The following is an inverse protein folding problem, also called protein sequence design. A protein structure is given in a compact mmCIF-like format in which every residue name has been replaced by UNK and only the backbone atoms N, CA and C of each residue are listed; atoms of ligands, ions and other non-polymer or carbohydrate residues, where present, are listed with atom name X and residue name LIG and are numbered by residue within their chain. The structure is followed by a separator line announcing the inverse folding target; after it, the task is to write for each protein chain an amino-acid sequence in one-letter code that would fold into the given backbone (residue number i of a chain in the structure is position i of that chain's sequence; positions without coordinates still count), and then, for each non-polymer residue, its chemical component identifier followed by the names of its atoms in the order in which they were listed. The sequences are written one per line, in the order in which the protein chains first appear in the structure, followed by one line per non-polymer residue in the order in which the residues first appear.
data_IF_029468548842
#
_entry.id   IF_029468548842
#
_cell.length_a   1.000
_cell.length_b   1.000
_cell.length_c   1.000
_cell.angle_alpha   90.00
_cell.angle_beta   90.00
_cell.angle_gamma   90.00
#
_symmetry.space_group_name_H-M   'P 1'
#
loop_
_entity.id
_entity.type
_entity.pdbx_description
1 polymer ?
#
# COMPACT_ATOMS: atom_id res chain seq x y z
N UNK A 1 22.54 21.37 26.55
CA UNK A 1 21.42 20.21 26.84
C UNK A 1 21.39 19.56 26.41
N UNK A 2 22.04 18.60 26.59
CA UNK A 2 21.80 17.18 26.05
C UNK A 2 20.85 16.21 25.68
N UNK A 3 20.05 16.30 24.39
CA UNK A 3 19.37 15.54 24.22
C UNK A 3 19.65 13.88 24.53
N UNK A 4 19.00 13.60 25.67
CA UNK A 4 18.69 12.16 26.04
C UNK A 4 17.83 11.33 25.18
N UNK A 5 18.38 10.14 24.06
CA UNK A 5 17.30 9.60 23.90
C UNK A 5 17.51 8.52 24.11
N UNK A 6 16.42 7.80 24.37
CA UNK A 6 15.88 6.71 25.43
C UNK A 6 15.52 5.48 24.51
N UNK A 7 16.58 4.47 23.90
CA UNK A 7 15.74 3.56 23.11
C UNK A 7 14.65 2.76 23.92
N UNK A 8 13.70 2.51 23.39
CA UNK A 8 12.81 1.40 24.40
C UNK A 8 12.60 -0.05 23.77
N UNK A 9 13.01 -1.12 24.51
CA UNK A 9 13.23 -1.86 23.83
C UNK A 9 12.28 -2.94 24.65
N UNK A 10 11.61 -3.92 23.75
CA UNK A 10 10.58 -5.09 24.17
C UNK A 10 11.21 -5.99 24.54
N UNK A 11 11.08 -6.13 26.33
CA UNK A 11 11.88 -6.95 26.95
C UNK A 11 11.53 -8.38 26.52
N UNK A 12 10.79 -8.75 26.38
CA UNK A 12 10.34 -10.13 26.02
C UNK A 12 9.11 -10.50 25.17
N UNK A 13 8.93 -12.03 24.79
CA UNK A 13 8.44 -12.40 23.96
C UNK A 13 6.80 -12.17 24.03
N UNK A 14 6.35 -11.94 25.10
CA UNK A 14 4.70 -11.88 25.87
C UNK A 14 4.04 -10.38 25.84
N UNK A 15 5.47 -9.56 26.19
CA UNK A 15 4.86 -8.30 25.78
C UNK A 15 4.86 -7.56 24.33
N UNK A 16 5.67 -8.51 23.73
CA UNK A 16 5.82 -8.25 22.05
C UNK A 16 4.23 -8.41 21.49
N UNK A 17 3.98 -10.03 22.00
CA UNK A 17 2.30 -9.94 21.35
C UNK A 17 1.27 -9.21 22.60
N UNK A 18 1.39 -8.93 23.46
CA UNK A 18 0.26 -7.67 23.68
C UNK A 18 0.23 -6.61 22.91
N UNK A 19 1.48 -5.84 22.59
CA UNK A 19 1.68 -5.03 21.66
C UNK A 19 1.65 -5.22 20.10
N UNK A 20 1.62 -6.15 20.20
CA UNK A 20 1.15 -6.55 18.87
C UNK A 20 -0.83 -7.18 18.61
N UNK A 21 -0.85 -7.64 19.63
CA UNK A 21 -2.36 -7.94 19.33
C UNK A 21 -3.16 -6.37 20.05
N UNK A 22 -2.55 -4.90 20.40
CA UNK A 22 -3.26 -3.90 20.59
C UNK A 22 -3.18 -3.20 19.13
N UNK A 23 -1.78 -3.53 18.78
CA UNK A 23 -1.65 -2.22 17.12
C UNK A 23 -2.78 -3.40 16.25
N UNK A 24 -2.89 -4.43 16.55
CA UNK A 24 -4.19 -5.03 15.24
C UNK A 24 -5.56 -4.33 15.66
N UNK A 25 -5.53 -4.43 16.77
CA UNK A 25 -7.26 -3.96 17.48
C UNK A 25 -7.13 -2.45 17.07
N UNK A 26 -6.29 -1.51 17.28
CA UNK A 26 -6.11 -0.57 17.02
C UNK A 26 -6.09 0.12 15.31
N UNK A 27 -5.28 -0.95 14.57
CA UNK A 27 -5.02 -0.87 13.04
C UNK A 27 -7.06 -1.55 12.66
N UNK A 28 -7.27 -2.10 13.32
CA UNK A 28 -8.91 -2.93 12.82
C UNK A 28 -9.72 -1.77 12.61
N UNK A 29 -9.89 -0.59 14.34
CA UNK A 29 -10.75 -0.20 14.98
C UNK A 29 -10.55 1.58 13.85
N UNK A 30 -9.53 1.47 13.36
CA UNK A 30 -8.89 2.23 12.70
C UNK A 30 -9.77 3.04 11.37
N UNK A 31 -9.17 1.22 10.43
CA UNK A 31 -9.35 1.05 9.09
C UNK A 31 -10.71 0.44 9.13
N UNK A 32 -11.44 -0.02 9.66
CA UNK A 32 -12.45 -1.14 9.56
C UNK A 32 -13.57 -0.25 10.04
N UNK A 33 -13.71 0.91 10.82
CA UNK A 33 -14.51 1.65 11.55
C UNK A 33 -15.49 1.92 10.17
N UNK A 34 -15.24 1.92 9.58
CA UNK A 34 -16.41 2.58 8.04
C UNK A 34 -16.26 1.72 7.32
N UNK A 35 -16.70 0.70 7.36
CA UNK A 35 -16.70 0.07 6.07
C UNK A 35 -17.43 0.43 4.51
N UNK A 36 -18.08 1.37 4.33
CA UNK A 36 -18.57 1.83 3.33
C UNK A 36 -17.82 2.50 2.72
N UNK A 37 -16.85 3.40 3.78
CA UNK A 37 -15.54 3.92 2.99
C UNK A 37 -14.69 3.06 2.23
N UNK A 38 -14.63 2.14 2.94
CA UNK A 38 -13.39 1.05 2.82
C UNK A 38 -13.51 0.16 1.61
N UNK A 39 -15.18 -0.55 1.56
CA UNK A 39 -16.06 -0.13 0.19
C UNK A 39 -15.39 0.07 -0.87
N UNK A 40 -15.73 1.63 -0.80
CA UNK A 40 -15.61 2.64 -2.07
C UNK A 40 -13.98 3.03 -2.15
N UNK A 41 -12.93 2.86 -1.28
CA UNK A 41 -11.55 2.75 -1.67
C UNK A 41 -11.55 0.95 -2.72
N UNK A 42 -12.16 0.05 -2.22
CA UNK A 42 -11.28 -1.45 -3.12
C UNK A 42 -11.86 -0.88 -4.26
N UNK A 43 -13.67 -0.11 -4.33
CA UNK A 43 -14.24 -0.08 -5.89
C UNK A 43 -12.86 0.96 -6.30
N UNK A 44 -12.92 2.38 -5.76
CA UNK A 44 -11.92 3.12 -6.42
C UNK A 44 -10.69 2.48 -7.29
N UNK A 45 -10.04 1.22 -6.93
CA UNK A 45 -8.86 0.46 -6.94
C UNK A 45 -8.99 -0.01 -8.16
N UNK A 46 -10.23 -0.96 -8.15
CA UNK A 46 -10.39 -1.46 -9.23
C UNK A 46 -10.95 -0.94 -10.66
N UNK A 47 -11.62 0.37 -10.18
CA UNK A 47 -12.11 1.58 -11.33
C UNK A 47 -10.65 2.58 -11.78
N UNK A 48 -10.04 1.99 -11.10
CA UNK A 48 -8.98 3.28 -11.37
C UNK A 48 -8.67 4.93 -10.68
N UNK A 49 -9.95 4.67 -9.67
CA UNK A 49 -10.05 6.32 -9.42
C UNK A 49 -9.55 7.00 -8.29
N UNK A 50 -8.56 7.39 -9.01
CA UNK A 50 -7.62 8.02 -7.87
C UNK A 50 -7.97 9.21 -6.84
N UNK A 51 -8.94 9.56 -7.35
CA UNK A 51 -9.44 10.42 -5.97
C UNK A 51 -9.78 10.10 -5.07
N UNK A 52 -10.66 9.09 -4.92
CA UNK A 52 -11.12 8.25 -4.23
C UNK A 52 -9.82 7.82 -3.15
N UNK A 53 -8.90 7.04 -3.79
CA UNK A 53 -7.72 6.11 -3.55
C UNK A 53 -6.83 7.76 -2.90
N UNK A 54 -6.71 8.69 -3.40
CA UNK A 54 -5.57 9.63 -2.67
C UNK A 54 -6.71 10.09 -1.30
N UNK A 55 -7.98 10.67 -1.17
CA UNK A 55 -8.78 10.94 -0.28
C UNK A 55 -9.01 9.71 0.67
N UNK A 56 -9.19 8.36 0.48
CA UNK A 56 -9.12 7.27 1.50
C UNK A 56 -7.65 7.32 2.69
N UNK A 57 -6.79 7.49 1.65
CA UNK A 57 -5.14 6.84 2.18
C UNK A 57 -4.64 7.85 3.31
N UNK A 58 -4.80 9.05 2.37
CA UNK A 58 -4.59 10.73 3.34
C UNK A 58 -5.55 10.41 4.38
N UNK A 59 -6.87 10.46 3.98
CA UNK A 59 -7.55 10.00 5.60
C UNK A 59 -6.70 9.04 6.58
N UNK A 60 -6.69 8.28 6.41
CA UNK A 60 -5.75 7.33 7.00
C UNK A 60 -4.18 7.55 7.81
N UNK A 61 -3.49 7.84 6.82
CA UNK A 61 -2.49 8.49 6.86
C UNK A 61 -2.56 9.60 7.96
N UNK A 62 -3.87 10.65 8.00
CA UNK A 62 -3.59 12.03 9.15
C UNK A 62 -4.20 11.68 9.94
N UNK A 63 -4.81 10.26 10.55
CA UNK A 63 -5.13 10.15 11.26
C UNK A 63 -4.66 8.73 12.24
N UNK A 64 -3.93 8.21 11.64
CA UNK A 64 -2.29 7.38 12.45
C UNK A 64 -1.63 8.25 12.97
N UNK A 65 -1.54 7.50 14.32
CA UNK A 65 -0.18 8.21 14.83
C UNK A 65 1.38 7.92 14.23
N UNK A 66 1.65 8.89 15.06
CA UNK A 66 3.33 9.31 14.59
C UNK A 66 4.17 8.26 14.49
N UNK A 67 3.34 7.20 14.35
CA UNK A 67 4.32 5.71 13.53
C UNK A 67 5.37 6.38 12.06
N UNK A 68 4.47 7.01 11.67
CA UNK A 68 5.09 7.56 10.50
C UNK A 68 6.39 8.57 10.21
N UNK A 69 6.30 9.47 11.78
CA UNK A 69 6.76 10.77 12.13
C UNK A 69 8.08 10.24 12.27
N UNK A 70 8.57 9.14 13.16
CA UNK A 70 10.06 8.69 13.84
C UNK A 70 10.72 8.23 12.67
N UNK A 71 12.22 9.06 13.47
CA UNK A 71 13.23 9.15 12.59
C UNK A 71 13.86 7.69 12.21
N UNK A 72 12.84 7.24 10.86
CA UNK A 72 13.76 6.06 10.71
C UNK A 72 14.52 5.83 9.14
N UNK A 73 15.29 5.32 9.51
CA UNK A 73 15.58 4.78 7.97
C UNK A 73 15.10 4.71 6.83
N UNK A 74 15.19 5.12 5.75
CA UNK A 74 14.47 5.06 4.79
C UNK A 74 14.00 3.76 4.12
N UNK A 75 13.98 2.55 4.37
CA UNK A 75 13.36 1.54 3.39
C UNK A 75 12.57 0.78 4.75
N UNK A 76 12.82 1.46 5.99
CA UNK A 76 12.19 1.12 7.27
C UNK A 76 10.37 2.11 6.99
N UNK A 77 10.65 2.80 6.10
CA UNK A 77 9.67 4.14 5.70
C UNK A 77 8.67 3.25 4.85
N UNK A 78 9.27 3.04 3.78
CA UNK A 78 8.89 2.25 2.63
C UNK A 78 7.83 1.11 3.05
N UNK A 79 8.48 -0.02 3.69
CA UNK A 79 7.89 -0.83 4.55
C UNK A 79 6.82 -0.50 5.33
N UNK A 80 6.30 0.43 5.96
CA UNK A 80 5.19 1.07 6.78
C UNK A 80 4.90 1.22 6.44
N UNK A 81 4.40 1.55 4.75
CA UNK A 81 3.48 1.90 4.00
C UNK A 81 2.84 0.88 3.25
N UNK A 82 4.00 -0.03 3.00
CA UNK A 82 3.13 -0.89 2.04
C UNK A 82 2.51 -2.31 3.23
N UNK A 83 3.34 -2.24 4.28
CA UNK A 83 2.69 -3.49 5.82
C UNK A 83 0.66 -2.55 5.78
N UNK A 84 1.20 -1.62 5.94
CA UNK A 84 -0.36 -0.30 6.33
C UNK A 84 -1.36 -0.74 4.85
N UNK A 85 -0.53 -0.59 3.59
CA UNK A 85 -1.69 -0.97 2.06
C UNK A 85 -1.94 -2.36 2.28
N UNK A 86 -1.27 -3.29 2.74
CA UNK A 86 -1.52 -4.85 2.46
C UNK A 86 -2.35 -5.06 3.87
N UNK A 87 -2.34 -4.29 4.85
CA UNK A 87 -3.55 -4.93 5.65
C UNK A 87 -4.49 -4.16 5.65
N UNK A 88 -4.77 -2.83 4.43
CA UNK A 88 -6.26 -2.52 4.15
C UNK A 88 -6.95 -3.57 3.03
N UNK A 89 -5.84 -3.94 2.01
CA UNK A 89 -6.12 -4.42 0.86
C UNK A 89 -6.74 -6.03 1.62
N UNK A 90 -6.01 -6.87 2.42
CA UNK A 90 -6.39 -8.06 2.74
C UNK A 90 -7.58 -7.97 3.78
N UNK A 91 -8.44 -6.75 4.21
CA UNK A 91 -9.51 -6.68 4.70
C UNK A 91 -10.64 -7.20 3.77
N UNK A 92 -10.50 -6.99 2.03
CA UNK A 92 -11.65 -7.44 1.22
C UNK A 92 -11.24 -8.82 1.24
N UNK A 93 -12.39 -9.79 1.98
CA UNK A 93 -12.26 -11.15 2.18
C UNK A 93 -12.50 -12.14 0.67
N UNK A 94 -12.63 -11.44 -0.19
CA UNK A 94 -12.59 -12.23 -1.24
C UNK A 94 -11.89 -11.53 -2.27
N UNK A 95 -10.82 -10.93 -2.00
CA UNK A 95 -9.57 -10.67 -2.61
C UNK A 95 -8.34 -11.37 -2.59
N UNK A 96 -7.39 -12.03 -3.26
CA UNK A 96 -5.99 -12.80 -2.58
C UNK A 96 -5.46 -11.81 -3.21
N UNK A 97 -4.33 -10.89 -2.01
CA UNK A 97 -3.74 -10.11 -2.04
C UNK A 97 -1.89 -10.85 -1.61
N UNK A 98 -1.54 -10.78 -2.22
CA UNK A 98 0.39 -11.03 -2.43
C UNK A 98 1.10 -9.89 -2.61
N UNK A 99 2.18 -10.33 -1.82
CA UNK A 99 3.02 -9.20 -1.20
C UNK A 99 4.80 -9.48 -1.64
N UNK A 100 5.11 -8.61 -2.06
CA UNK A 100 6.73 -9.28 -2.35
C UNK A 100 6.71 -10.18 -3.22
N UNK A 101 6.08 -10.55 -4.17
CA UNK A 101 6.04 -11.56 -5.21
C UNK A 101 7.05 -11.22 -6.38
N UNK A 102 7.58 -12.50 -6.65
CA UNK A 102 8.22 -12.61 -7.93
C UNK A 102 7.41 -12.58 -9.28
N UNK A 103 7.47 -11.83 -10.05
CA UNK A 103 6.83 -10.99 -11.27
C UNK A 103 7.23 -10.97 -12.01
N UNK A 104 7.15 -11.11 -13.40
CA UNK A 104 8.41 -10.46 -14.21
C UNK A 104 9.45 -10.65 -14.02
N UNK A 105 10.43 -9.65 -14.43
CA UNK A 105 11.75 -9.17 -13.84
C UNK A 105 12.23 -8.82 -12.38
N UNK A 106 11.29 -9.18 -11.81
CA UNK A 106 11.83 -8.88 -10.36
C UNK A 106 10.65 -9.06 -9.28
N UNK A 107 10.76 -8.39 -8.66
CA UNK A 107 9.58 -8.61 -7.13
C UNK A 107 8.57 -7.44 -7.50
N UNK A 108 7.25 -7.39 -7.61
CA UNK A 108 6.17 -6.86 -7.40
C UNK A 108 5.52 -6.21 -6.04
N UNK A 109 5.71 -4.68 -5.46
CA UNK A 109 5.28 -4.24 -4.16
C UNK A 109 3.70 -5.35 -3.94
N UNK A 110 2.55 -5.16 -4.23
CA UNK A 110 1.52 -5.99 -4.09
C UNK A 110 1.03 -6.40 -5.60
N UNK A 111 0.19 -7.46 -5.44
CA UNK A 111 -0.55 -7.65 -6.33
C UNK A 111 -1.86 -8.01 -6.10
N UNK A 112 -2.66 -7.96 -6.43
CA UNK A 112 -4.34 -8.12 -6.18
C UNK A 112 -4.80 -9.20 -7.12
N UNK A 113 -5.14 -10.37 -7.26
CA UNK A 113 -6.33 -10.77 -7.48
C UNK A 113 -7.78 -10.64 -6.90
N UNK A 114 -8.57 -9.90 -7.39
CA UNK A 114 -10.06 -9.86 -7.59
C UNK A 114 -10.52 -10.93 -7.14
N UNK A 115 -12.08 -10.97 -7.02
CA UNK A 115 -13.31 -11.93 -6.66
C UNK A 115 -13.54 -11.84 -8.59
N UNK A 116 -13.40 -10.90 -9.39
CA UNK A 116 -13.99 -10.58 -10.87
C UNK A 116 -12.38 -11.77 -11.70
N UNK A 117 -12.43 -12.96 -11.97
CA UNK A 117 -11.82 -13.78 -12.63
C UNK A 117 -10.93 -13.23 -13.58
N UNK A 118 -11.74 -12.04 -14.27
CA UNK A 118 -10.30 -11.38 -15.35
C UNK A 118 -10.05 -10.25 -15.09
N UNK A 119 -10.17 -9.44 -14.25
CA UNK A 119 -9.98 -8.14 -12.95
C UNK A 119 -8.15 -8.62 -12.14
N UNK A 120 -7.69 -7.76 -12.15
CA UNK A 120 -6.32 -7.57 -11.41
C UNK A 120 -5.93 -6.55 -11.21
N UNK A 121 -4.86 -6.11 -10.01
CA UNK A 121 -4.21 -5.01 -9.89
C UNK A 121 -3.26 -5.29 -9.58
N UNK A 122 -2.08 -4.41 -10.02
CA UNK A 122 -0.71 -4.37 -9.91
C UNK A 122 -0.35 -2.97 -8.91
N UNK A 123 0.19 -2.69 -7.64
CA UNK A 123 0.39 -1.75 -7.38
C UNK A 123 1.69 -1.77 -6.97
N UNK A 124 2.65 -0.89 -7.10
CA UNK A 124 3.81 -0.52 -6.76
C UNK A 124 3.91 0.59 -6.07
N UNK A 125 4.76 0.85 -5.25
CA UNK A 125 4.91 1.85 -4.23
C UNK A 125 6.09 2.60 -4.35
N UNK A 126 6.13 3.44 -3.92
CA UNK A 126 7.10 4.66 -3.66
C UNK A 126 7.25 5.48 -2.23
N UNK A 127 8.57 5.81 -1.67
CA UNK A 127 8.51 6.49 -0.78
C UNK A 127 9.33 7.98 -0.85
N UNK A 128 8.99 9.30 -0.77
CA UNK A 128 9.85 10.52 -1.38
C UNK A 128 10.20 11.37 0.17
N UNK A 129 10.75 12.50 -0.24
CA UNK A 129 10.73 13.11 1.11
C UNK A 129 10.43 14.23 0.98
N UNK A 130 9.84 14.93 0.14
CA UNK A 130 9.39 16.23 -0.78
C UNK A 130 8.28 15.81 -1.01
N UNK A 131 7.71 16.75 -1.06
CA UNK A 131 6.13 16.51 -1.67
C UNK A 131 6.05 16.66 -2.84
N UNK A 132 6.85 17.65 -3.59
CA UNK A 132 7.04 17.99 -4.80
C UNK A 132 7.57 17.06 -5.80
N UNK A 133 7.92 15.86 -5.23
CA UNK A 133 8.26 14.55 -5.91
C UNK A 133 7.44 13.54 -5.95
N UNK A 134 6.44 13.55 -5.46
CA UNK A 134 5.02 12.59 -5.49
C UNK A 134 4.59 12.06 -6.88
N UNK A 135 4.62 13.26 -7.28
CA UNK A 135 4.18 12.55 -8.65
C UNK A 135 5.05 12.16 -9.98
N UNK A 136 6.48 12.60 -9.87
CA UNK A 136 7.31 11.51 -10.43
C UNK A 136 7.29 10.42 -9.97
N UNK A 137 7.26 10.04 -8.49
CA UNK A 137 7.49 9.03 -8.33
C UNK A 137 6.42 7.79 -8.32
N UNK A 138 5.48 8.57 -8.24
CA UNK A 138 3.97 7.91 -8.76
C UNK A 138 4.22 7.25 -10.64
N UNK A 139 4.52 8.05 -11.33
CA UNK A 139 5.15 7.81 -12.57
C UNK A 139 5.91 7.12 -12.36
N UNK A 140 7.32 7.02 -12.01
CA UNK A 140 8.68 6.01 -11.95
C UNK A 140 7.54 4.53 -11.08
N UNK A 141 6.93 4.47 -10.70
CA UNK A 141 6.16 3.49 -10.31
C UNK A 141 5.50 2.57 -11.31
N UNK A 142 5.03 3.48 -12.20
CA UNK A 142 4.36 2.66 -13.22
C UNK A 142 5.06 1.95 -14.25
N UNK A 143 6.22 3.28 -14.72
CA UNK A 143 7.34 2.90 -15.43
C UNK A 143 8.04 1.56 -14.84
N UNK A 144 8.32 1.10 -13.28
CA UNK A 144 8.79 0.22 -13.32
C UNK A 144 7.70 -1.26 -13.47
N UNK A 145 6.73 -0.92 -13.20
CA UNK A 145 5.61 -2.05 -13.18
C UNK A 145 5.84 -2.78 -15.10
N UNK A 146 6.02 -1.51 -15.95
CA UNK A 146 6.34 -1.86 -16.84
C UNK A 146 7.56 -2.39 -17.37
N UNK A 147 8.54 -1.98 -17.17
CA UNK A 147 10.17 -2.25 -17.63
C UNK A 147 10.35 -3.79 -16.75
N UNK A 148 9.40 -4.04 -15.79
CA UNK A 148 9.94 -4.87 -15.16
C UNK A 148 8.52 -6.17 -15.55
N UNK A 149 7.42 -5.71 -16.02
CA UNK A 149 6.80 -7.01 -16.68
C UNK A 149 5.92 -7.69 -15.72
N UNK A 150 5.82 -6.98 -14.42
CA UNK A 150 4.82 -7.12 -13.22
C UNK A 150 3.42 -7.93 -13.99
N UNK A 151 2.73 -7.06 -14.42
CA UNK A 151 1.30 -7.28 -14.80
C UNK A 151 1.50 -9.00 -15.42
N UNK A 152 2.43 -9.27 -16.35
CA UNK A 152 2.79 -10.50 -16.55
C UNK A 152 2.22 -11.92 -15.59
N UNK A 153 2.11 -11.45 -14.08
CA UNK A 153 1.95 -12.57 -13.59
C UNK A 153 0.19 -12.41 -13.68
N UNK A 154 -0.22 -11.49 -13.53
CA UNK A 154 -1.92 -11.61 -13.99
C UNK A 154 -1.96 -12.22 -15.46
N UNK A 155 -1.32 -11.97 -15.88
CA UNK A 155 -1.69 -12.37 -17.78
C UNK A 155 -1.43 -13.52 -17.48
N UNK A 156 -0.64 -13.87 -17.06
CA UNK A 156 -0.32 -16.01 -17.35
C UNK A 156 -1.56 -16.51 -16.15
N UNK A 157 -2.55 -15.99 -14.76
CA UNK A 157 -4.17 -16.27 -14.49
C UNK A 157 -4.64 -16.11 -15.53
N UNK A 158 -4.70 -15.40 -17.06
CA UNK A 158 -5.51 -15.67 -17.65
C UNK A 158 -6.58 -14.29 -17.50
N UNK A 159 -6.04 -13.36 -16.39
CA UNK A 159 -6.49 -12.02 -16.63
C UNK A 159 -6.92 -11.18 -17.02
N UNK A 160 -7.42 -10.06 -17.71
CA UNK A 160 -7.19 -9.36 -18.95
C UNK A 160 -7.54 -7.86 -18.78
N UNK A 161 -8.54 -7.42 -17.73
CA UNK A 161 -9.37 -5.93 -16.82
C UNK A 161 -7.84 -5.55 -15.86
N UNK A 162 -6.59 -5.73 -16.23
CA UNK A 162 -5.53 -4.93 -15.04
C UNK A 162 -5.57 -3.87 -15.24
N UNK A 163 -5.60 -3.34 -13.70
CA UNK A 163 -5.13 -1.97 -13.40
C UNK A 163 -4.40 -1.58 -12.82
N UNK A 164 -3.10 -1.03 -13.23
CA UNK A 164 -1.67 -0.70 -12.71
C UNK A 164 -1.76 0.57 -11.83
N UNK A 165 -1.59 0.86 -10.38
CA UNK A 165 -1.10 1.63 -9.61
C UNK A 165 0.01 2.24 -9.14
N UNK A 166 0.54 3.04 -9.46
CA UNK A 166 1.46 3.73 -9.23
C UNK A 166 1.23 4.67 -7.60
N UNK A 167 1.87 4.38 -5.96
CA UNK A 167 1.37 5.09 -4.70
C UNK A 167 2.69 5.36 -4.54
N UNK A 168 2.92 6.55 -4.31
CA UNK A 168 4.02 7.79 -3.73
C UNK A 168 3.70 8.49 -2.30
N UNK A 169 4.19 8.11 -1.56
CA UNK A 169 4.27 8.54 0.24
C UNK A 169 4.91 9.49 0.31
N UNK A 170 4.62 10.47 1.48
CA UNK A 170 5.43 11.84 1.99
C UNK A 170 5.06 12.15 3.17
N UNK A 171 5.52 11.29 4.51
CA UNK A 171 5.14 11.84 5.67
C UNK A 171 3.68 11.32 5.68
N UNK A 172 2.25 11.88 5.78
CA UNK A 172 1.08 11.63 6.44
C UNK A 172 0.18 12.00 5.01
N UNK A 173 0.96 11.93 4.04
CA UNK A 173 0.21 11.79 2.34
C UNK A 173 0.63 11.14 1.38
N UNK A 174 -0.33 10.60 0.72
CA UNK A 174 -0.20 10.05 -0.71
C UNK A 174 -0.45 10.64 -1.74
N UNK A 175 0.27 10.36 -3.15
CA UNK A 175 -0.90 10.81 -4.03
C UNK A 175 -0.62 9.53 -5.34
N UNK A 176 -1.58 9.34 -6.06
CA UNK A 176 -1.51 7.98 -6.97
C UNK A 176 -1.77 8.24 -8.45
N UNK A 177 -0.62 7.41 -9.04
CA UNK A 177 -1.81 7.19 -10.52
C UNK A 177 -1.93 5.67 -11.08
N UNK A 178 -3.11 5.76 -11.61
CA UNK A 178 -3.04 4.72 -12.39
C UNK A 178 -3.71 4.72 -13.63
N UNK A 179 -3.44 3.63 -14.48
CA UNK A 179 -3.45 3.16 -16.02
C UNK A 179 -3.83 1.64 -16.10
N UNK A 180 -4.68 1.31 -17.34
CA UNK A 180 -5.25 0.33 -17.44
C UNK A 180 -4.67 -0.23 -18.43
N UNK A 181 -4.45 -1.51 -18.32
CA UNK A 181 -3.66 -2.44 -19.44
C UNK A 181 -4.01 -2.23 -20.55
N UNK A 182 -4.05 -2.11 -21.40
CA UNK A 182 -4.40 -2.14 -23.25
C UNK A 182 -4.98 -3.81 -23.04
N UNK A 183 -6.23 -3.96 -23.38
CA UNK A 183 -6.54 -5.74 -24.06
C UNK A 183 -5.83 -5.40 -25.79
N UNK A 184 -5.06 -6.24 -25.62
CA UNK A 184 -4.53 -6.80 -26.85
C UNK A 184 -5.32 -7.52 -27.73
#
# INVERSE_FOLDING_TARGET
MGDESYGLVIPNREVREVFRLQINEWFKRSIFSNAERLTTFWKALEEGNVENIEQYLNRILSNSISVFDTKRINGEKENSYHNLLVGILTGNAEWLVKSNIEAGEGFADIIVETDDPDAGIVIELKYVKSFNEMEQACQKALTQIHERHYQEYLLNDNRKDIRLCGIAFCKKRCKAMTEVLPVK
#
